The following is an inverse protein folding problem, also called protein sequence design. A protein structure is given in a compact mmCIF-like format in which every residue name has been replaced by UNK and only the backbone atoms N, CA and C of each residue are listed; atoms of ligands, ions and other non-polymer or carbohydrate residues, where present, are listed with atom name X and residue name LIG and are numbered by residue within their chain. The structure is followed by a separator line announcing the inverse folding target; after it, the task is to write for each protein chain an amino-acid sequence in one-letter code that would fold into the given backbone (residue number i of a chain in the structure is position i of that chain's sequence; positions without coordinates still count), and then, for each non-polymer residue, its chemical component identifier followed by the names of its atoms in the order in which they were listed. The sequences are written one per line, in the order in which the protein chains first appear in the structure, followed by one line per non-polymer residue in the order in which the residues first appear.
data_IF_211848500776
#
_entry.id   IF_211848500776
#
_cell.length_a   1.000
_cell.length_b   1.000
_cell.length_c   1.000
_cell.angle_alpha   90.00
_cell.angle_beta   90.00
_cell.angle_gamma   90.00
#
_symmetry.space_group_name_H-M   'P 1'
#
loop_
_entity.id
_entity.type
_entity.pdbx_description
1 polymer ?
#
# COMPACT_ATOMS: atom_id res chain seq x y z
N UNK A 1 -2.73 33.68 3.71
CA UNK A 1 -3.10 32.73 2.41
C UNK A 1 -3.73 31.38 3.61
N UNK A 2 -5.05 30.98 2.72
CA UNK A 2 -5.71 30.02 3.30
C UNK A 2 -5.45 29.04 2.24
N UNK A 3 -4.82 27.45 2.62
CA UNK A 3 -4.58 26.41 1.74
C UNK A 3 -6.06 25.74 2.10
N UNK A 4 -6.56 25.73 0.82
CA UNK A 4 -7.90 24.93 1.27
C UNK A 4 -7.55 23.55 1.41
N UNK A 5 -8.11 22.72 2.13
CA UNK A 5 -7.65 21.13 2.48
C UNK A 5 -7.53 20.59 1.65
N UNK A 6 -6.76 19.71 1.57
CA UNK A 6 -6.72 18.68 0.19
C UNK A 6 -7.70 17.40 0.30
N UNK A 7 -9.12 17.15 -0.97
CA UNK A 7 -9.73 16.28 -0.73
C UNK A 7 -9.43 14.73 -0.71
N UNK A 8 -10.01 13.75 -0.13
CA UNK A 8 -9.47 12.81 0.63
C UNK A 8 -9.53 11.77 -0.73
N UNK A 9 -10.11 11.78 -1.46
CA UNK A 9 -9.51 11.35 -3.02
C UNK A 9 -8.16 11.63 -3.44
N UNK A 10 -7.99 12.40 -3.06
CA UNK A 10 -6.65 12.94 -3.66
C UNK A 10 -5.55 12.35 -2.47
N UNK A 11 -5.76 12.23 -1.45
CA UNK A 11 -4.82 11.39 -0.41
C UNK A 11 -4.90 9.93 -0.51
N UNK A 12 -5.66 8.97 -1.12
CA UNK A 12 -5.54 7.46 -1.74
C UNK A 12 -4.38 7.04 -2.09
N UNK A 13 -3.55 6.30 -1.75
CA UNK A 13 -3.15 5.05 -2.73
C UNK A 13 -3.31 3.86 -2.54
N UNK A 14 -3.24 3.57 -4.09
CA UNK A 14 -3.48 1.88 -4.46
C UNK A 14 -2.10 1.74 -5.56
N UNK A 15 -2.22 0.20 -5.26
CA UNK A 15 -0.85 -0.54 -6.11
C UNK A 15 -1.45 -1.88 -6.01
N UNK A 16 -0.42 -2.83 -7.04
CA UNK A 16 -0.38 -4.20 -6.93
C UNK A 16 1.52 -4.41 -6.86
N UNK A 17 1.81 -5.68 -6.00
CA UNK A 17 2.75 -5.92 -5.64
C UNK A 17 2.91 -7.15 -7.13
N UNK A 18 3.91 -7.14 -8.01
CA UNK A 18 4.18 -8.10 -8.48
C UNK A 18 5.70 -8.35 -8.49
N UNK A 19 5.40 -10.01 -8.35
CA UNK A 19 7.20 -10.61 -8.22
C UNK A 19 8.01 -11.17 -9.52
N UNK A 20 9.01 -10.86 -10.11
CA UNK A 20 9.34 -11.27 -11.21
C UNK A 20 10.78 -12.47 -10.74
N UNK A 21 10.71 -12.46 -10.04
CA UNK A 21 12.10 -13.15 -9.32
C UNK A 21 11.83 -14.45 -9.00
N UNK A 22 12.26 -15.55 -8.81
CA UNK A 22 11.85 -16.39 -8.95
C UNK A 22 11.25 -17.49 -7.41
N UNK A 23 12.86 -16.65 -6.82
CA UNK A 23 12.92 -16.95 -5.08
C UNK A 23 11.57 -16.30 -4.68
N UNK A 24 11.13 -15.40 -5.03
CA UNK A 24 9.54 -14.60 -4.79
C UNK A 24 8.84 -14.82 -4.91
N UNK A 25 8.61 -15.89 -6.21
CA UNK A 25 7.37 -16.39 -7.19
C UNK A 25 6.97 -17.76 -6.11
N UNK A 26 7.87 -18.48 -5.43
CA UNK A 26 8.17 -19.31 -4.97
C UNK A 26 6.86 -19.39 -3.33
N UNK A 27 7.70 -18.46 -3.18
CA UNK A 27 6.51 -17.60 -1.62
C UNK A 27 5.10 -18.09 -2.28
N UNK A 28 4.01 -18.42 -1.21
CA UNK A 28 2.80 -17.92 -1.09
C UNK A 28 1.89 -17.03 -1.20
N UNK A 29 1.27 -16.71 -1.95
CA UNK A 29 0.37 -15.18 -2.11
C UNK A 29 0.01 -14.83 -0.93
N UNK A 30 -0.32 -15.59 -0.25
CA UNK A 30 -1.25 -14.93 1.22
C UNK A 30 0.75 -14.60 2.03
N UNK A 31 1.67 -15.18 1.58
CA UNK A 31 2.44 -14.79 2.07
C UNK A 31 2.97 -13.46 2.13
N UNK A 32 2.94 -13.04 0.83
CA UNK A 32 3.17 -11.74 0.21
C UNK A 32 2.27 -10.62 0.33
N UNK A 33 0.94 -11.42 0.86
CA UNK A 33 -0.42 -10.66 1.10
C UNK A 33 -0.02 -9.80 2.62
N UNK A 34 0.43 -10.79 3.29
CA UNK A 34 0.67 -10.14 5.08
C UNK A 34 2.08 -9.22 4.98
N UNK A 35 3.11 -9.28 4.11
CA UNK A 35 4.09 -8.29 3.48
C UNK A 35 3.53 -7.04 3.73
N UNK A 36 2.49 -6.90 2.43
CA UNK A 36 2.05 -6.11 1.77
C UNK A 36 1.06 -5.17 2.86
N UNK A 37 -0.03 -6.26 3.82
CA UNK A 37 -0.35 -5.03 4.52
C UNK A 37 0.14 -4.85 5.48
N UNK A 38 1.06 -5.06 5.90
CA UNK A 38 2.18 -4.46 6.97
C UNK A 38 2.58 -3.07 6.73
N UNK A 39 3.22 -3.12 4.95
CA UNK A 39 3.60 -1.88 4.51
C UNK A 39 2.33 -0.63 4.63
N UNK A 40 0.95 -1.15 4.12
CA UNK A 40 0.00 -0.50 4.04
C UNK A 40 -0.40 0.02 5.51
N UNK A 41 -0.48 -0.80 6.62
CA UNK A 41 -0.34 -0.39 8.22
C UNK A 41 0.46 0.80 8.34
N UNK A 42 2.19 0.69 7.64
CA UNK A 42 2.82 1.39 8.41
C UNK A 42 2.64 3.09 7.26
N UNK A 43 2.11 2.99 6.35
CA UNK A 43 1.88 3.85 5.73
C UNK A 43 0.37 4.63 6.62
N UNK A 44 -0.54 3.81 6.86
CA UNK A 44 -1.69 4.29 8.06
C UNK A 44 -1.13 4.76 9.34
N UNK A 45 0.09 4.65 9.81
CA UNK A 45 0.36 4.88 11.00
C UNK A 45 1.76 6.07 11.07
N UNK A 46 1.71 6.66 12.16
CA UNK A 46 3.17 6.92 12.67
C UNK A 46 2.85 8.49 11.52
N UNK A 47 4.22 8.88 11.41
CA UNK A 47 4.02 10.59 10.57
C UNK A 47 3.47 10.34 9.06
N UNK A 48 3.26 9.21 8.50
CA UNK A 48 2.56 8.99 7.34
C UNK A 48 0.66 8.99 7.02
N UNK A 49 0.54 8.90 8.30
CA UNK A 49 -0.92 8.55 8.76
C UNK A 49 -1.97 9.85 8.03
N UNK A 50 -0.89 11.27 8.41
CA UNK A 50 -1.48 12.90 8.26
C UNK A 50 -1.05 13.00 6.48
N UNK A 51 -0.57 11.88 5.91
CA UNK A 51 -0.56 12.04 4.33
C UNK A 51 -1.33 11.63 3.32
N UNK A 52 -2.03 10.35 3.82
CA UNK A 52 -2.78 9.66 3.25
C UNK A 52 -3.88 9.04 4.01
N UNK A 53 -5.07 9.49 3.23
CA UNK A 53 -6.51 9.22 4.13
C UNK A 53 -6.98 7.57 3.88
N UNK A 54 -6.30 7.28 2.71
CA UNK A 54 -6.32 5.58 2.58
C UNK A 54 -4.75 4.52 1.51
N UNK A 55 -5.15 3.59 2.26
CA UNK A 55 -3.87 2.80 1.31
C UNK A 55 -4.33 1.30 1.57
N UNK A 56 -3.95 1.00 -0.12
CA UNK A 56 -4.65 -0.40 -0.79
C UNK A 56 -3.99 -0.94 -1.02
N UNK A 57 -3.59 -2.09 -1.33
CA UNK A 57 -2.88 -3.05 -2.02
C UNK A 57 -2.62 -4.69 -2.17
N UNK A 58 -2.74 -4.80 -3.54
CA UNK A 58 -3.06 -6.40 -3.53
C UNK A 58 -1.63 -7.30 -3.60
N UNK A 59 -1.37 -8.52 -3.69
CA UNK A 59 -0.23 -9.49 -4.59
C UNK A 59 -1.25 -9.66 -6.06
N UNK A 60 -0.61 -9.21 -7.10
CA UNK A 60 -1.06 -9.79 -8.52
C UNK A 60 -0.78 -11.32 -9.06
N UNK A 61 -1.38 -11.24 -9.89
CA UNK A 61 -1.39 -13.19 -10.22
C UNK A 61 -0.62 -12.73 -11.32
N UNK A 62 0.23 -13.71 -11.55
CA UNK A 62 0.47 -13.89 -13.65
C UNK A 62 -1.06 -15.03 -13.75
#
# INVERSE_FOLDING_TARGET
MMVATIPPQHMSISGTLSTTNTIMANWSRTMWQRIVNRAIRMLASGPFASHFFSASATVGGN
#
